data_IF_889697741340
#
_entry.id   IF_889697741340
#
_cell.length_a   1.000
_cell.length_b   1.000
_cell.length_c   1.000
_cell.angle_alpha   90.00
_cell.angle_beta   90.00
_cell.angle_gamma   90.00
#
_symmetry.space_group_name_H-M   'P 1'
#
loop_
_entity.id
_entity.type
_entity.pdbx_description
1 polymer ?
#
# COMPACT_ATOMS: atom_id res chain seq x y z
N UNK A 1 14.58 7.36 -4.09
CA UNK A 1 15.24 7.60 -3.12
C UNK A 1 15.69 6.62 -2.45
N UNK A 2 14.84 5.67 -2.28
CA UNK A 2 15.03 4.56 -1.96
C UNK A 2 16.43 3.30 -2.47
N UNK A 3 16.91 3.60 -3.50
CA UNK A 3 18.18 3.13 -3.84
C UNK A 3 18.89 3.69 -3.32
N UNK A 4 18.86 4.84 -2.09
CA UNK A 4 20.28 5.43 -1.39
C UNK A 4 20.14 5.51 0.10
N UNK A 5 18.57 5.68 0.40
CA UNK A 5 18.43 6.60 1.14
C UNK A 5 17.02 5.88 1.83
N UNK A 6 16.85 5.62 3.44
CA UNK A 6 15.29 4.96 3.38
C UNK A 6 14.55 6.36 3.45
N UNK A 7 12.83 5.76 2.89
CA UNK A 7 12.46 6.99 2.70
C UNK A 7 11.24 6.31 3.50
N UNK A 8 10.88 7.46 4.19
CA UNK A 8 9.67 7.92 5.09
C UNK A 8 8.36 9.11 4.46
N UNK A 9 7.75 8.44 4.19
CA UNK A 9 6.18 8.92 3.89
C UNK A 9 5.44 8.79 4.92
N UNK A 10 4.93 10.43 4.60
CA UNK A 10 4.03 10.83 6.11
C UNK A 10 2.56 11.21 4.96
N UNK A 11 1.65 11.65 5.93
CA UNK A 11 0.45 11.74 5.38
C UNK A 11 0.81 13.36 5.19
N UNK A 12 0.62 13.78 4.08
CA UNK A 12 0.45 15.40 3.29
C UNK A 12 -0.51 16.09 4.16
N UNK A 13 -2.05 16.00 4.95
CA UNK A 13 -2.96 16.28 6.09
C UNK A 13 -2.87 16.26 7.55
N UNK A 14 -1.28 15.65 7.45
CA UNK A 14 -0.88 16.31 9.14
C UNK A 14 -1.29 17.65 9.59
N UNK A 15 -1.15 17.99 10.99
CA UNK A 15 -0.98 19.32 11.55
C UNK A 15 0.14 19.37 11.79
N UNK A 16 0.63 20.30 12.22
CA UNK A 16 2.26 21.00 12.75
C UNK A 16 2.72 19.80 14.48
N UNK A 17 1.41 20.10 15.28
CA UNK A 17 1.50 19.20 15.98
C UNK A 17 2.46 17.27 15.96
N UNK A 18 1.41 16.98 14.67
CA UNK A 18 1.69 15.26 13.95
C UNK A 18 3.39 15.61 13.64
N UNK A 19 3.28 16.22 12.68
CA UNK A 19 4.76 16.88 12.13
C UNK A 19 5.75 16.35 12.61
N UNK A 20 5.83 17.29 14.18
CA UNK A 20 6.48 17.72 14.68
C UNK A 20 6.82 16.23 15.55
N UNK A 21 5.60 15.67 16.05
CA UNK A 21 6.00 14.18 16.39
C UNK A 21 7.15 13.25 15.61
N UNK A 22 6.45 12.84 14.19
CA UNK A 22 6.59 12.17 13.37
C UNK A 22 8.35 12.51 13.20
N UNK A 23 8.51 13.87 12.59
CA UNK A 23 9.88 14.09 12.72
C UNK A 23 11.15 14.39 13.61
N UNK A 24 10.27 14.20 14.81
CA UNK A 24 11.51 13.95 15.95
C UNK A 24 11.60 12.48 16.01
N UNK A 25 11.08 11.73 16.05
CA UNK A 25 11.09 10.23 15.99
C UNK A 25 11.54 9.74 14.99
N UNK A 26 11.35 10.29 13.81
CA UNK A 26 12.26 9.51 12.26
C UNK A 26 13.37 10.03 12.20
N UNK A 27 13.93 11.64 12.76
CA UNK A 27 15.15 12.12 12.50
C UNK A 27 15.70 12.19 11.59
N UNK A 28 14.78 12.36 10.14
CA UNK A 28 15.16 12.73 8.98
C UNK A 28 16.36 13.71 8.49
N UNK A 29 17.18 13.09 8.11
CA UNK A 29 18.24 13.92 7.53
C UNK A 29 17.77 15.15 6.18
N UNK A 30 16.67 14.72 5.68
CA UNK A 30 16.08 16.10 4.96
C UNK A 30 14.27 15.67 4.64
N UNK A 31 13.68 17.09 4.37
CA UNK A 31 12.37 16.88 3.89
C UNK A 31 12.20 17.15 2.99
N UNK A 32 11.47 16.25 2.11
CA UNK A 32 11.38 16.96 0.90
C UNK A 32 9.53 17.16 0.11
N UNK A 33 9.48 17.93 -0.55
CA UNK A 33 7.90 18.79 -0.25
C UNK A 33 8.28 19.19 -2.38
N UNK A 34 6.89 19.44 -2.54
CA UNK A 34 6.52 19.70 -3.88
C UNK A 34 7.07 21.89 -3.67
N UNK A 35 7.36 21.99 -4.98
CA UNK A 35 8.02 23.44 -5.20
C UNK A 35 6.83 24.61 -4.07
N UNK A 36 7.68 25.58 -3.65
CA UNK A 36 6.70 26.30 -3.32
C UNK A 36 5.07 26.07 -1.98
N UNK A 37 5.38 24.57 -1.76
CA UNK A 37 4.47 23.91 -0.24
C UNK A 37 4.24 25.15 0.55
N UNK A 38 3.04 25.12 0.55
CA UNK A 38 2.57 25.77 2.23
C UNK A 38 2.34 24.64 3.13
N UNK A 39 2.42 23.53 2.97
CA UNK A 39 2.87 22.72 3.79
C UNK A 39 3.07 22.91 5.31
N UNK A 40 2.51 22.24 6.38
CA UNK A 40 3.03 22.68 7.57
C UNK A 40 4.21 22.00 8.17
N UNK A 41 4.73 21.04 7.36
CA UNK A 41 5.62 20.18 7.08
C UNK A 41 7.24 21.30 7.14
N UNK A 42 6.77 22.08 6.52
CA UNK A 42 8.17 23.05 6.10
C UNK A 42 8.41 24.16 7.37
N UNK A 43 7.72 24.67 8.02
CA UNK A 43 7.47 25.18 9.16
C UNK A 43 8.30 24.71 10.38
N UNK A 44 7.71 23.20 10.63
CA UNK A 44 7.98 22.45 11.59
C UNK A 44 9.35 21.84 11.16
N UNK A 45 9.79 21.38 10.03
CA UNK A 45 10.95 21.26 9.67
C UNK A 45 12.11 21.98 9.87
N UNK A 46 12.27 23.49 9.32
CA UNK A 46 13.03 24.63 9.88
C UNK A 46 12.66 25.19 11.57
N UNK A 47 12.43 24.56 12.32
CA UNK A 47 12.20 24.75 13.71
C UNK A 47 13.04 24.05 14.00
N UNK A 48 12.82 22.31 13.72
CA UNK A 48 13.40 21.52 14.02
C UNK A 48 15.04 21.35 13.28
N UNK A 49 15.32 22.65 12.88
CA UNK A 49 16.81 22.30 11.72
C UNK A 49 16.90 21.50 10.62
N UNK A 50 16.11 20.74 10.33
CA UNK A 50 15.68 19.74 9.53
C UNK A 50 15.99 20.50 8.05
N UNK A 51 16.82 20.16 7.04
CA UNK A 51 17.09 20.38 5.68
C UNK A 51 15.60 20.40 5.11
N UNK A 52 15.25 21.42 4.22
CA UNK A 52 14.07 21.23 3.39
C UNK A 52 14.45 21.21 1.82
N UNK A 53 14.22 20.24 1.03
CA UNK A 53 14.41 20.06 0.10
C UNK A 53 12.85 20.15 -1.26
N UNK A 54 13.11 21.31 -2.40
CA UNK A 54 11.79 21.13 -2.89
C UNK A 54 12.15 20.59 -4.46
N UNK A 55 11.04 19.80 -4.93
CA UNK A 55 11.02 19.43 -5.87
C UNK A 55 9.80 20.06 -6.87
N UNK A 56 10.44 20.18 -8.47
CA UNK A 56 9.86 21.10 -9.20
C UNK A 56 9.24 20.21 -10.03
N UNK A 57 7.83 20.53 -10.11
CA UNK A 57 6.88 19.31 -10.98
C UNK A 57 6.92 20.45 -12.20
N UNK A 58 7.38 20.42 -13.51
CA UNK A 58 6.97 21.21 -14.80
C UNK A 58 5.74 20.77 -15.13
N UNK A 59 5.28 19.77 -14.77
CA UNK A 59 3.60 19.64 -15.32
C UNK A 59 3.79 18.79 -16.17
N UNK A 60 4.92 18.83 -17.27
CA UNK A 60 4.88 18.31 -18.73
C UNK A 60 5.64 17.26 -18.59
N UNK A 61 6.76 16.95 -17.94
CA UNK A 61 7.75 15.74 -17.78
C UNK A 61 7.06 14.02 -16.64
N UNK A 62 6.78 13.35 -17.42
CA UNK A 62 5.94 11.98 -16.44
C UNK A 62 6.96 11.48 -15.68
N UNK A 63 8.43 12.26 -15.38
CA UNK A 63 8.90 12.08 -14.08
C UNK A 63 9.36 13.90 -13.44
N UNK A 64 9.84 13.75 -12.53
CA UNK A 64 10.09 15.11 -11.90
C UNK A 64 11.43 15.34 -11.68
N UNK A 65 11.94 16.58 -12.65
CA UNK A 65 13.55 16.95 -12.78
C UNK A 65 14.36 17.03 -11.37
N UNK A 66 14.52 15.85 -11.23
CA UNK A 66 15.55 15.78 -9.75
C UNK A 66 16.71 16.50 -9.37
N UNK A 67 17.29 17.42 -9.55
CA UNK A 67 18.59 17.70 -9.10
C UNK A 67 18.71 17.91 -7.44
N UNK A 68 18.13 16.38 -6.60
CA UNK A 68 18.52 16.47 -5.13
C UNK A 68 20.15 16.68 -4.47
N UNK A 69 20.57 16.26 -5.33
CA UNK A 69 22.26 16.49 -4.90
C UNK A 69 23.30 16.69 -6.60
N UNK A 70 24.06 16.80 -6.21
CA UNK A 70 25.33 16.64 -7.06
C UNK A 70 25.69 15.74 -7.36
N UNK A 71 25.68 15.17 -8.25
CA UNK A 71 26.44 13.63 -9.32
C UNK A 71 27.81 13.58 -8.60
N UNK A 72 27.60 12.31 -7.78
CA UNK A 72 28.07 11.52 -7.12
C UNK A 72 28.96 10.61 -8.15
N UNK A 73 29.99 10.18 -8.80
CA UNK A 73 30.15 9.15 -9.42
C UNK A 73 30.43 7.74 -8.78
N UNK A 74 30.47 7.85 -7.37
CA UNK A 74 30.93 6.40 -6.29
C UNK A 74 29.67 6.46 -5.76
N UNK A 75 28.39 5.76 -6.64
CA UNK A 75 27.49 5.34 -6.03
C UNK A 75 27.48 3.72 -5.81
N UNK A 76 27.08 3.03 -4.92
CA UNK A 76 27.10 1.54 -4.78
C UNK A 76 25.44 1.30 -4.45
N UNK A 77 24.93 0.54 -5.55
CA UNK A 77 23.52 -0.04 -5.34
C UNK A 77 23.74 -0.85 -3.97
N UNK A 78 22.23 -0.60 -3.13
CA UNK A 78 22.26 -0.66 -2.06
C UNK A 78 21.98 -2.58 -2.01
N UNK A 79 22.40 -2.92 -1.15
CA UNK A 79 22.21 -4.81 -0.77
C UNK A 79 20.45 -4.66 -0.56
N UNK A 80 20.27 -5.81 -0.55
CA UNK A 80 19.00 -6.51 -0.05
C UNK A 80 18.42 -5.98 1.36
N UNK A 81 19.74 -5.91 2.19
CA UNK A 81 19.12 -5.80 3.81
C UNK A 81 19.57 -4.34 3.44
N UNK A 82 19.72 -3.55 2.55
CA UNK A 82 18.99 -1.93 2.88
C UNK A 82 17.82 -1.58 3.42
N UNK A 83 17.68 -0.89 4.68
CA UNK A 83 16.64 -0.27 4.89
C UNK A 83 16.06 0.85 4.01
N UNK A 84 15.23 0.50 3.33
CA UNK A 84 14.48 1.14 2.04
C UNK A 84 13.74 1.92 2.26
N UNK A 85 12.89 1.70 3.41
CA UNK A 85 11.49 2.25 3.40
C UNK A 85 10.86 2.00 4.86
N UNK A 86 10.69 3.20 5.66
CA UNK A 86 10.25 3.44 7.14
C UNK A 86 8.48 3.65 7.27
N UNK A 87 8.26 3.01 8.47
CA UNK A 87 6.53 3.22 8.07
C UNK A 87 6.26 3.70 9.71
N UNK A 88 4.94 3.94 10.00
CA UNK A 88 4.41 4.33 11.50
C UNK A 88 3.21 3.37 11.37
N UNK A 89 3.15 2.32 12.54
CA UNK A 89 2.09 1.82 12.29
C UNK A 89 1.06 2.41 12.85
N UNK A 90 -0.23 2.16 12.59
CA UNK A 90 -1.37 2.57 12.73
C UNK A 90 -2.01 2.45 14.04
N UNK A 91 -1.12 2.03 15.31
CA UNK A 91 -1.81 1.60 16.49
C UNK A 91 -2.83 2.17 17.28
N UNK A 92 -4.13 1.91 17.71
CA UNK A 92 -4.86 2.42 18.23
C UNK A 92 -4.87 3.18 19.84
N UNK A 93 -4.08 2.18 20.39
CA UNK A 93 -3.70 1.86 21.73
C UNK A 93 -2.43 2.23 22.82
N UNK A 94 -1.57 2.73 21.54
CA UNK A 94 -0.51 3.25 21.70
C UNK A 94 0.47 4.17 21.16
N UNK A 95 1.67 4.28 21.48
CA UNK A 95 2.35 5.35 19.85
C UNK A 95 2.66 4.09 19.24
N UNK A 96 2.65 4.86 18.21
CA UNK A 96 2.99 4.25 16.67
C UNK A 96 4.42 4.37 16.95
N UNK A 97 4.34 2.68 16.03
CA UNK A 97 5.98 1.70 16.48
C UNK A 97 6.64 2.44 15.02
N UNK A 98 7.67 2.32 14.96
CA UNK A 98 8.64 2.02 13.81
C UNK A 98 9.13 1.15 13.45
N UNK A 99 8.20 1.13 11.87
CA UNK A 99 8.71 -0.24 11.26
C UNK A 99 9.87 -0.57 9.85
N UNK A 100 10.82 -0.46 10.13
CA UNK A 100 11.84 -0.36 9.21
C UNK A 100 11.44 -1.86 8.02
N UNK A 101 11.58 -1.58 6.84
CA UNK A 101 11.50 -2.53 5.76
C UNK A 101 12.65 -2.51 5.01
N UNK A 102 13.34 -3.33 4.67
CA UNK A 102 14.46 -3.73 4.02
C UNK A 102 13.85 -3.61 2.26
N UNK A 103 15.11 -3.52 1.44
CA UNK A 103 15.12 -4.21 0.13
C UNK A 103 14.49 -5.29 0.04
N UNK A 104 14.95 -6.16 0.28
CA UNK A 104 14.41 -7.58 0.72
C UNK A 104 13.05 -8.31 1.08
N UNK A 105 12.78 -7.27 2.27
CA UNK A 105 11.12 -7.36 2.57
C UNK A 105 10.49 -6.92 1.60
N UNK A 106 10.77 -5.66 0.59
CA UNK A 106 9.75 -5.19 -0.05
C UNK A 106 9.60 -5.99 -1.63
N UNK A 107 10.57 -6.17 -1.89
CA UNK A 107 10.94 -7.18 -3.18
C UNK A 107 9.92 -8.57 -3.09
N UNK A 108 10.84 -9.45 -1.86
CA UNK A 108 9.27 -10.46 -1.44
C UNK A 108 8.25 -10.06 -1.35
N UNK A 109 7.75 -9.22 -1.03
CA UNK A 109 6.12 -8.81 -0.60
C UNK A 109 5.77 -8.61 -2.12
N UNK A 110 6.00 -7.52 -3.00
CA UNK A 110 6.30 -7.12 -4.53
C UNK A 110 5.82 -8.29 -5.27
N UNK A 111 6.77 -9.36 -5.08
CA UNK A 111 6.68 -10.97 -5.49
C UNK A 111 5.66 -11.80 -5.25
N UNK A 112 4.95 -11.64 -4.35
CA UNK A 112 4.46 -12.80 -3.05
C UNK A 112 3.09 -12.17 -3.81
N UNK A 113 2.81 -10.58 -4.02
CA UNK A 113 1.43 -10.31 -4.24
C UNK A 113 0.78 -10.78 -5.44
N UNK A 114 1.95 -9.93 -6.82
CA UNK A 114 2.20 -10.56 -7.66
C UNK A 114 1.76 -11.75 -8.58
N UNK A 115 2.30 -12.38 -7.54
CA UNK A 115 2.03 -14.23 -8.00
C UNK A 115 0.65 -14.14 -7.68
N UNK A 116 0.02 -13.98 -5.86
CA UNK A 116 -0.81 -14.37 -5.89
C UNK A 116 -2.40 -13.60 -6.49
N UNK A 117 -2.09 -12.57 -7.37
CA UNK A 117 -3.05 -11.78 -8.07
C UNK A 117 -2.76 -12.27 -9.62
N UNK A 118 -1.66 -13.30 -9.90
CA UNK A 118 -1.36 -13.34 -11.30
C UNK A 118 -1.07 -12.14 -12.19
N UNK A 119 -0.25 -11.06 -11.70
CA UNK A 119 0.14 -9.69 -12.45
C UNK A 119 0.81 -10.12 -13.69
N UNK A 120 0.57 -8.97 -14.28
CA UNK A 120 1.20 -9.37 -15.54
C UNK A 120 1.97 -7.71 -16.06
N UNK A 121 2.38 -7.44 -17.24
CA UNK A 121 3.04 -6.53 -17.95
C UNK A 121 1.89 -5.76 -18.25
N UNK A 122 0.36 -6.58 -18.74
CA UNK A 122 -0.51 -6.21 -19.49
C UNK A 122 -1.78 -5.33 -18.46
N UNK A 123 -1.42 -5.75 -16.42
CA UNK A 123 -2.36 -5.09 -15.95
C UNK A 123 -2.01 -3.63 -16.01
N UNK A 124 -3.17 -2.90 -15.18
CA UNK A 124 -2.94 -1.24 -15.30
C UNK A 124 -4.35 -1.14 -14.25
N UNK A 125 -3.34 -0.73 -12.89
CA UNK A 125 -4.18 -0.76 -12.34
C UNK A 125 -4.60 0.93 -11.72
N UNK A 126 -5.75 1.54 -11.03
CA UNK A 126 -6.31 2.81 -10.63
C UNK A 126 -5.74 3.02 -9.29
N UNK A 127 -4.58 3.17 -8.56
CA UNK A 127 -4.35 3.60 -7.39
C UNK A 127 -4.83 4.53 -6.82
N UNK A 128 -6.15 3.85 -5.87
CA UNK A 128 -7.30 4.75 -4.60
C UNK A 128 -6.59 4.95 -3.55
N UNK A 129 -5.25 4.27 -3.24
CA UNK A 129 -4.83 4.19 -2.18
C UNK A 129 -4.07 4.96 -1.81
N UNK A 130 -3.91 5.71 -0.20
CA UNK A 130 -2.64 6.77 -0.06
C UNK A 130 -1.31 6.09 -0.31
N UNK A 131 -0.17 6.65 -0.78
CA UNK A 131 0.79 6.30 -1.01
C UNK A 131 2.12 7.02 0.27
N UNK A 132 1.54 7.19 1.46
CA UNK A 132 2.01 6.46 2.60
C UNK A 132 1.50 6.10 3.35
N UNK A 133 0.94 4.55 3.12
CA UNK A 133 0.03 3.61 3.84
C UNK A 133 0.96 2.39 3.19
N UNK A 134 1.35 1.60 3.48
CA UNK A 134 1.96 0.00 2.83
C UNK A 134 0.71 -0.45 2.24
N UNK A 135 -0.22 -0.11 2.18
CA UNK A 135 -1.27 -1.25 1.22
C UNK A 135 -1.04 -0.30 -0.49
N UNK A 136 -0.72 1.08 -0.47
CA UNK A 136 -0.85 1.82 -1.74
C UNK A 136 0.86 1.89 -2.23
N UNK A 137 1.85 1.68 -1.22
CA UNK A 137 2.83 1.62 -1.44
C UNK A 137 3.53 0.26 -2.16
N UNK A 138 2.70 -1.05 -1.17
CA UNK A 138 3.41 -1.96 -1.77
C UNK A 138 2.57 -2.96 -2.19
N UNK A 139 1.27 -3.06 -2.19
CA UNK A 139 0.11 -3.83 -2.96
C UNK A 139 -0.30 -3.46 -4.09
N UNK A 140 0.25 -2.61 -4.47
CA UNK A 140 -0.72 -1.71 -5.41
C UNK A 140 0.68 -1.35 -6.37
N UNK A 141 1.49 -0.48 -5.54
CA UNK A 141 2.70 0.14 -6.22
C UNK A 141 3.86 -0.81 -7.26
N UNK A 142 4.37 -1.11 -5.91
CA UNK A 142 5.10 -2.22 -5.87
C UNK A 142 5.21 -3.54 -6.91
N UNK A 143 3.63 -3.85 -6.33
CA UNK A 143 3.09 -5.33 -6.98
C UNK A 143 3.04 -5.10 -8.51
N UNK A 144 2.42 -3.89 -8.61
CA UNK A 144 2.34 -3.79 -10.31
C UNK A 144 4.08 -3.67 -10.83
N UNK A 145 4.84 -2.75 -10.58
CA UNK A 145 5.97 -2.49 -10.79
C UNK A 145 6.89 -3.65 -11.14
N UNK A 146 6.89 -4.57 -10.32
CA UNK A 146 7.42 -5.64 -10.00
C UNK A 146 7.24 -6.67 -11.06
N UNK A 147 6.41 -6.60 -12.53
CA UNK A 147 5.76 -7.32 -13.64
C UNK A 147 5.89 -6.60 -14.49
N UNK A 148 6.28 -5.06 -14.21
CA UNK A 148 6.34 -4.16 -15.42
C UNK A 148 5.12 -3.62 -16.20
N UNK A 149 3.78 -3.99 -15.00
CA UNK A 149 2.49 -3.04 -14.99
C UNK A 149 2.38 -2.19 -15.01
N UNK A 150 1.15 -1.21 -15.37
CA UNK A 150 1.02 0.13 -15.14
C UNK A 150 -0.20 0.75 -13.72
N UNK A 151 0.53 1.74 -13.54
CA UNK A 151 -0.48 2.19 -12.27
C UNK A 151 -0.71 3.97 -13.06
N UNK A 152 -1.95 3.78 -12.35
CA UNK A 152 -2.52 5.57 -13.08
C UNK A 152 -2.61 5.80 -11.02
N UNK A 153 -1.58 6.34 -10.61
CA UNK A 153 -2.30 7.35 -9.46
C UNK A 153 -2.64 8.33 -9.53
N UNK A 154 -4.08 8.54 -8.35
CA UNK A 154 -5.05 9.17 -8.42
C UNK A 154 -4.45 10.19 -7.79
N UNK A 155 -4.94 11.48 -7.44
CA UNK A 155 -4.84 12.81 -6.52
C UNK A 155 -5.20 12.61 -5.13
N UNK A 156 -5.61 11.46 -5.01
CA UNK A 156 -6.72 10.83 -3.54
C UNK A 156 -7.58 10.18 -3.88
N UNK A 157 -8.54 9.23 -3.12
CA UNK A 157 -9.91 8.57 -3.17
C UNK A 157 -10.94 9.79 -3.67
N UNK A 158 -11.46 9.34 -4.68
CA UNK A 158 -12.85 10.60 -4.97
C UNK A 158 -13.32 9.08 -5.44
N UNK A 159 -15.07 8.74 -4.74
CA UNK A 159 -15.96 8.08 -5.35
C UNK A 159 -16.70 8.86 -6.48
N UNK A 160 -16.90 9.66 -6.73
CA UNK A 160 -17.73 10.90 -7.74
C UNK A 160 -16.61 10.28 -8.68
N UNK A 161 -15.57 10.38 -8.84
CA UNK A 161 -14.60 10.49 -10.21
C UNK A 161 -14.09 9.08 -10.95
N UNK A 162 -14.38 8.03 -9.86
CA UNK A 162 -14.00 6.64 -9.61
C UNK A 162 -14.27 5.83 -11.06
N UNK A 163 -15.50 5.62 -11.30
CA UNK A 163 -15.95 5.14 -12.46
C UNK A 163 -15.86 5.63 -13.71
N UNK A 164 -15.67 6.67 -13.85
CA UNK A 164 -15.12 7.77 -15.33
C UNK A 164 -13.87 7.96 -15.27
N UNK A 165 -13.10 7.56 -14.40
CA UNK A 165 -11.59 7.71 -13.93
C UNK A 165 -11.24 6.31 -15.04
N UNK A 166 -11.95 5.31 -14.22
CA UNK A 166 -11.71 3.47 -14.50
C UNK A 166 -11.75 3.34 -15.91
N UNK A 167 -12.78 4.01 -16.34
CA UNK A 167 -13.28 3.66 -17.60
C UNK A 167 -12.36 4.79 -19.07
N UNK A 168 -12.05 6.06 -18.39
CA UNK A 168 -10.64 6.45 -19.20
C UNK A 168 -9.20 6.22 -19.07
N UNK A 169 -9.29 5.50 -18.19
CA UNK A 169 -7.72 4.99 -18.02
C UNK A 169 -7.73 3.26 -18.48
N UNK A 170 -8.90 2.76 -19.03
CA UNK A 170 -8.97 1.21 -19.02
C UNK A 170 -8.52 0.04 -18.08
N UNK A 171 -8.27 0.71 -16.93
CA UNK A 171 -8.00 0.01 -15.73
C UNK A 171 -8.37 -1.65 -15.50
N UNK A 172 -7.94 -2.58 -15.43
CA UNK A 172 -7.87 -4.14 -15.19
C UNK A 172 -8.03 -4.59 -13.64
N UNK A 173 -7.48 -3.50 -12.95
CA UNK A 173 -7.95 -3.85 -11.39
C UNK A 173 -7.58 -2.62 -10.54
N UNK A 174 -8.47 -2.81 -9.65
CA UNK A 174 -8.11 -1.73 -7.92
C UNK A 174 -7.99 -2.48 -6.60
N UNK A 175 -7.40 -2.23 -5.82
CA UNK A 175 -7.47 -2.52 -4.24
C UNK A 175 -8.31 -0.98 -3.57
N UNK A 176 -8.56 -1.53 -2.47
CA UNK A 176 -9.22 -0.55 -1.30
C UNK A 176 -9.62 -1.60 -0.48
N UNK A 177 -9.86 -0.02 0.44
CA UNK A 177 -10.74 -0.85 2.14
C UNK A 177 -12.13 -0.54 2.03
N UNK A 178 -12.83 -1.39 2.59
CA UNK A 178 -14.21 -1.58 2.77
C UNK A 178 -15.19 -0.36 2.35
N UNK A 179 -14.59 0.76 3.25
CA UNK A 179 -14.98 2.04 3.42
C UNK A 179 -15.09 2.51 1.69
N UNK A 180 -13.99 2.46 1.01
CA UNK A 180 -13.97 3.02 -0.09
C UNK A 180 -14.87 2.29 -0.95
N UNK A 181 -14.86 0.98 -1.11
CA UNK A 181 -15.49 0.12 -1.54
C UNK A 181 -16.97 0.47 -1.53
N UNK A 182 -17.94 0.35 -0.61
CA UNK A 182 -19.34 0.71 -0.32
C UNK A 182 -19.24 2.53 -1.14
N UNK A 183 -18.28 3.14 -0.57
CA UNK A 183 -18.69 4.73 -1.24
C UNK A 183 -18.98 4.18 -2.81
N UNK A 184 -17.44 3.64 -3.92
CA UNK A 184 -17.95 3.61 -5.11
C UNK A 184 -19.28 2.65 -5.43
N UNK A 185 -19.54 1.53 -4.74
CA UNK A 185 -20.64 1.21 -4.91
C UNK A 185 -21.94 1.80 -4.65
N UNK A 186 -22.09 2.72 -3.84
CA UNK A 186 -22.96 3.64 -3.87
C UNK A 186 -23.17 4.54 -5.18
N UNK A 187 -22.25 4.71 -5.98
CA UNK A 187 -21.75 5.65 -7.26
C UNK A 187 -22.58 4.53 -7.83
N UNK A 188 -22.11 3.49 -8.39
CA UNK A 188 -22.12 2.52 -9.20
C UNK A 188 -23.91 1.54 -9.32
N UNK A 189 -24.32 2.16 -8.45
CA UNK A 189 -26.04 1.40 -8.37
C UNK A 189 -26.73 3.02 -9.06
N UNK A 190 -26.08 4.29 -9.25
CA UNK A 190 -27.27 4.75 -10.11
C UNK A 190 -26.75 4.90 -11.55
N UNK A 191 -24.70 4.30 -12.00
CA UNK A 191 -24.29 4.19 -13.16
C UNK A 191 -24.44 2.63 -13.37
N UNK A 192 -24.94 1.82 -12.99
CA UNK A 192 -24.90 0.39 -13.46
C UNK A 192 -24.02 0.14 -14.45
N UNK A 193 -24.66 0.69 -15.99
CA UNK A 193 -24.17 0.61 -17.05
C UNK A 193 -22.70 0.82 -17.13
N UNK A 194 -22.02 2.00 -16.76
CA UNK A 194 -20.79 2.14 -16.51
C UNK A 194 -20.25 1.20 -16.09
N UNK A 195 -20.27 0.91 -15.12
CA UNK A 195 -19.76 0.01 -13.64
C UNK A 195 -19.21 -1.24 -14.59
N UNK A 196 -20.64 -1.78 -15.34
CA UNK A 196 -20.45 -3.24 -16.07
C UNK A 196 -19.75 -3.23 -16.87
N UNK A 197 -19.63 -1.96 -17.68
CA UNK A 197 -18.46 -1.93 -18.60
C UNK A 197 -17.17 -2.13 -18.45
N UNK A 198 -16.81 -1.96 -17.17
CA UNK A 198 -15.49 -1.90 -16.79
C UNK A 198 -15.06 -3.62 -16.86
N UNK A 199 -13.70 -3.34 -17.56
CA UNK A 199 -13.30 -5.02 -18.21
C UNK A 199 -12.12 -5.25 -16.65
N UNK A 200 -13.03 -4.99 -15.36
CA UNK A 200 -11.88 -5.83 -14.42
C UNK A 200 -12.00 -6.81 -14.42
N UNK A 201 -10.20 -7.34 -13.80
CA UNK A 201 -10.15 -9.17 -14.08
C UNK A 201 -10.35 -9.26 -12.52
N UNK A 202 -10.63 -8.46 -11.78
CA UNK A 202 -10.75 -8.76 -10.63
C UNK A 202 -10.52 -7.18 -9.69
N UNK A 203 -11.23 -7.34 -8.74
CA UNK A 203 -11.39 -6.16 -7.47
C UNK A 203 -10.79 -6.73 -6.08
N UNK A 204 -9.96 -5.82 -5.41
CA UNK A 204 -8.93 -6.37 -4.55
C UNK A 204 -9.54 -5.44 -3.27
N UNK A 205 -10.09 -6.10 -1.86
CA UNK A 205 -10.08 -5.34 -0.49
C UNK A 205 -9.25 -5.98 0.99
N UNK A 206 -8.67 -4.83 1.11
CA UNK A 206 -7.53 -5.04 2.55
C UNK A 206 -7.55 -4.53 3.60
N UNK A 207 -7.32 -4.50 4.42
CA UNK A 207 -6.71 -3.22 5.43
C UNK A 207 -8.03 -3.07 6.80
N UNK A 208 -9.16 -4.13 6.77
CA UNK A 208 -9.71 -4.39 7.23
C UNK A 208 -11.28 -5.27 6.62
N UNK A 209 -12.13 -5.40 7.59
CA UNK A 209 -13.03 -6.81 7.52
C UNK A 209 -13.99 -6.56 6.34
N UNK A 210 -13.82 -7.01 5.42
CA UNK A 210 -14.88 -6.34 4.12
C UNK A 210 -16.55 -7.23 4.27
N UNK A 211 -17.98 -6.47 4.84
CA UNK A 211 -18.72 -7.20 4.76
C UNK A 211 -18.92 -8.11 3.91
N UNK A 212 -19.67 -9.26 4.09
CA UNK A 212 -20.12 -10.42 3.24
C UNK A 212 -21.14 -9.27 2.50
N UNK A 213 -21.64 -8.50 2.73
CA UNK A 213 -23.34 -8.73 1.49
C UNK A 213 -21.94 -7.26 0.84
N UNK A 214 -21.14 -6.65 1.00
CA UNK A 214 -20.65 -5.60 -0.09
C UNK A 214 -19.81 -6.27 -0.56
N UNK A 215 -18.72 -7.88 -0.21
CA UNK A 215 -17.88 -8.62 -1.33
C UNK A 215 -19.56 -9.35 -2.34
N UNK A 216 -20.45 -9.60 -1.66
CA UNK A 216 -21.55 -10.11 -2.96
C UNK A 216 -22.08 -8.76 -3.91
N UNK A 217 -22.20 -7.50 -3.25
CA UNK A 217 -22.36 -6.60 -3.90
C UNK A 217 -21.79 -6.32 -4.97
N UNK A 218 -20.25 -5.58 -4.80
CA UNK A 218 -19.27 -5.79 -5.66
C UNK A 218 -18.78 -6.98 -7.05
N UNK A 219 -19.58 -7.92 -6.52
CA UNK A 219 -19.06 -8.87 -7.56
C UNK A 219 -20.45 -8.91 -8.31
N UNK A 220 -21.53 -8.98 -8.33
CA UNK A 220 -22.69 -8.46 -8.94
C UNK A 220 -22.25 -7.28 -9.63
N UNK A 221 -22.07 -6.25 -9.38
CA UNK A 221 -22.15 -4.67 -9.98
C UNK A 221 -20.81 -4.94 -10.92
N UNK A 222 -20.05 -5.03 -10.31
CA UNK A 222 -18.59 -5.29 -11.80
C UNK A 222 -18.61 -6.57 -12.30
N UNK A 223 -19.43 -7.68 -11.92
CA UNK A 223 -19.18 -8.96 -12.61
C UNK A 223 -17.66 -9.35 -13.01
N UNK A 224 -16.60 -9.36 -11.65
CA UNK A 224 -15.86 -10.04 -11.44
C UNK A 224 -15.35 -10.43 -10.45
N UNK A 225 -13.94 -10.95 -9.92
CA UNK A 225 -13.68 -11.77 -8.98
C UNK A 225 -13.64 -10.77 -7.59
N UNK A 226 -14.38 -10.98 -6.66
CA UNK A 226 -13.47 -9.79 -5.52
C UNK A 226 -12.34 -10.88 -4.73
N UNK A 227 -11.38 -10.41 -4.35
CA UNK A 227 -10.39 -10.83 -3.59
C UNK A 227 -10.19 -10.31 -2.05
N UNK A 228 -10.51 -10.37 -1.44
CA UNK A 228 -10.32 -10.24 0.55
C UNK A 228 -8.76 -10.41 0.94
N UNK A 229 -7.69 -9.74 1.14
CA UNK A 229 -6.52 -10.28 1.59
C UNK A 229 -6.63 -9.63 3.39
N UNK A 230 -5.13 -10.24 4.09
CA UNK A 230 -4.53 -9.83 5.19
C UNK A 230 -3.70 -9.28 4.81
N UNK A 231 -3.53 -8.23 5.82
CA UNK A 231 -1.63 -8.20 5.95
C UNK A 231 -1.85 -6.86 6.86
N UNK A 232 -0.59 -6.70 7.62
CA UNK A 232 -0.48 -5.20 8.23
C UNK A 232 1.33 -4.75 7.42
N UNK A 233 1.77 -3.66 8.12
CA UNK A 233 3.10 -3.42 7.82
C UNK A 233 4.09 -3.95 8.09
N UNK A 234 4.02 -4.68 9.51
CA UNK A 234 5.02 -5.68 10.01
C UNK A 234 5.41 -6.78 8.70
N UNK A 235 4.81 -7.31 8.27
CA UNK A 235 4.69 -7.94 7.01
C UNK A 235 4.97 -7.58 5.67
N UNK A 236 5.19 -6.08 5.58
CA UNK A 236 5.34 -5.17 4.45
C UNK A 236 3.76 -5.87 3.56
N UNK A 237 2.92 -5.63 4.12
CA UNK A 237 1.64 -5.62 3.41
C UNK A 237 1.17 -7.22 4.17
N UNK A 238 1.41 -8.16 2.52
CA UNK A 238 0.18 -9.39 2.49
C UNK A 238 0.64 -10.50 3.31
N UNK A 239 -0.12 -11.03 3.97
CA UNK A 239 0.00 -12.21 4.55
C UNK A 239 -0.48 -13.45 4.24
N UNK A 240 -2.21 -13.38 3.73
CA UNK A 240 -2.82 -14.48 3.44
C UNK A 240 -3.71 -13.14 1.87
N UNK A 241 -4.19 -14.34 0.96
CA UNK A 241 -5.19 -13.74 0.44
C UNK A 241 -6.16 -14.58 -0.50
N UNK A 242 -7.68 -14.16 -0.48
CA UNK A 242 -8.23 -15.40 -1.36
C UNK A 242 -7.91 -15.37 -2.61
N UNK A 243 -7.64 -16.59 -2.78
CA UNK A 243 -6.85 -17.10 -4.45
C UNK A 243 -7.87 -16.66 -5.82
N UNK A 244 -7.45 -16.63 -6.92
CA UNK A 244 -8.33 -16.27 -8.40
C UNK A 244 -8.83 -17.52 -8.74
N UNK A 245 -9.88 -17.03 -9.36
CA UNK A 245 -10.89 -18.02 -9.89
C UNK A 245 -9.32 -18.77 -10.50
N UNK A 246 -9.59 -20.57 -10.57
CA UNK A 246 -10.96 -21.07 -11.04
C UNK A 246 -11.00 -21.60 -9.09
N UNK A 247 -10.08 -21.17 -8.50
CA UNK A 247 -10.51 -21.60 -6.78
C UNK A 247 -11.40 -20.16 -6.51
N UNK A 248 -12.22 -20.85 -5.01
CA UNK A 248 -13.42 -20.36 -4.45
C UNK A 248 -13.08 -19.12 -4.15
N UNK A 249 -13.40 -18.05 -3.72
CA UNK A 249 -13.32 -16.84 -3.00
C UNK A 249 -14.41 -17.32 -1.84
N UNK A 250 -14.16 -17.14 -0.40
CA UNK A 250 -14.78 -16.73 0.64
C UNK A 250 -15.17 -15.96 1.26
N UNK A 251 -16.35 -15.26 1.15
CA UNK A 251 -16.59 -13.99 1.91
C UNK A 251 -16.42 -13.71 3.40
N UNK A 252 -16.31 -12.92 3.71
CA UNK A 252 -15.62 -13.20 5.41
C UNK A 252 -14.42 -13.76 5.89
N UNK A 253 -13.69 -14.50 4.92
CA UNK A 253 -12.50 -15.06 5.01
C UNK A 253 -11.35 -14.24 4.31
N UNK A 254 -9.63 -14.08 5.12
CA UNK A 254 -8.75 -13.95 4.47
C UNK A 254 -7.82 -14.58 3.91
N UNK A 255 -8.38 -15.78 3.14
CA UNK A 255 -7.81 -16.71 2.11
C UNK A 255 -6.87 -17.42 3.21
N UNK A 256 -6.10 -17.86 2.14
CA UNK A 256 -4.84 -18.65 2.33
C UNK A 256 -3.46 -18.14 2.33
N UNK A 257 -2.35 -18.71 3.34
CA UNK A 257 -0.95 -18.34 3.18
C UNK A 257 -0.55 -17.68 1.68
N UNK A 258 -0.06 -16.52 1.79
CA UNK A 258 0.12 -15.96 0.15
C UNK A 258 1.32 -15.00 0.23
N UNK A 259 2.32 -15.90 0.69
CA UNK A 259 4.15 -15.37 1.02
C UNK A 259 4.87 -16.10 1.85
N UNK A 260 4.21 -15.64 2.95
CA UNK A 260 4.72 -16.14 4.32
C UNK A 260 4.07 -17.15 4.84
N UNK A 261 4.63 -18.36 5.60
CA UNK A 261 4.30 -19.03 6.44
C UNK A 261 3.54 -18.37 7.37
N UNK A 262 2.05 -19.30 7.65
CA UNK A 262 1.03 -18.65 8.10
C UNK A 262 0.76 -19.59 9.46
N UNK A 263 0.54 -19.48 10.63
CA UNK A 263 0.22 -20.64 11.61
C UNK A 263 -0.83 -19.78 12.63
N UNK A 264 -1.41 -20.61 13.60
CA UNK A 264 -2.19 -20.01 14.76
C UNK A 264 -1.58 -20.70 15.93
N UNK A 265 -1.09 -19.79 16.69
CA UNK A 265 -0.14 -20.83 18.05
C UNK A 265 -1.50 -20.21 19.47
N UNK A 266 -1.39 -20.74 20.41
CA UNK A 266 -1.63 -20.84 21.53
C UNK A 266 -0.57 -19.93 22.32
N UNK A 267 -0.81 -19.30 23.50
CA UNK A 267 0.02 -18.69 24.38
C UNK A 267 1.32 -19.43 24.69
N UNK A 268 1.51 -20.86 24.48
CA UNK A 268 2.32 -21.55 24.87
C UNK A 268 3.59 -21.59 23.55
N UNK A 269 3.22 -20.93 22.84
CA UNK A 269 3.80 -21.26 21.26
C UNK A 269 3.45 -22.68 20.60
N UNK A 270 2.20 -23.24 20.78
CA UNK A 270 2.09 -24.43 20.24
C UNK A 270 0.66 -24.06 19.20
N UNK A 271 1.32 -24.96 17.94
CA UNK A 271 0.68 -24.71 16.47
C UNK A 271 -0.41 -25.33 16.79
N UNK A 272 -1.86 -24.64 16.55
CA UNK A 272 -3.51 -25.20 16.73
C UNK A 272 -4.01 -25.77 15.57
N UNK A 273 -4.64 -26.57 15.86
CA UNK A 273 -5.27 -27.15 14.86
C UNK A 273 -6.28 -26.47 14.13
N UNK A 274 -6.79 -26.58 12.88
CA UNK A 274 -8.28 -26.46 12.03
C UNK A 274 -9.15 -25.98 12.74
N UNK A 275 -9.97 -25.03 13.33
CA UNK A 275 -10.97 -24.35 13.69
C UNK A 275 -10.60 -24.34 15.47
N UNK A 276 -9.46 -24.05 15.60
CA UNK A 276 -8.81 -23.50 17.23
C UNK A 276 -8.56 -22.39 16.97
N UNK A 277 -9.09 -21.01 18.30
CA UNK A 277 -9.02 -20.09 18.32
C UNK A 277 -7.41 -19.70 18.77
N UNK A 278 -6.56 -18.78 18.16
CA UNK A 278 -5.22 -18.33 18.93
C UNK A 278 -4.39 -16.97 17.88
N UNK A 279 -3.56 -16.84 18.14
CA UNK A 279 -2.30 -15.87 17.64
C UNK A 279 -1.99 -16.36 16.31
N UNK A 280 -1.87 -15.07 15.27
CA UNK A 280 -1.70 -15.40 14.10
C UNK A 280 -0.21 -15.22 13.86
N UNK A 281 0.74 -15.91 13.67
CA UNK A 281 2.11 -15.95 13.59
C UNK A 281 2.58 -16.03 11.98
N UNK A 282 3.50 -15.50 11.98
CA UNK A 282 4.19 -15.26 10.80
C UNK A 282 5.59 -15.90 10.44
N UNK A 283 6.09 -16.57 9.59
CA UNK A 283 7.54 -16.30 9.27
C UNK A 283 7.94 -16.15 7.79
N UNK A 284 8.51 -15.14 7.18
CA UNK A 284 9.05 -15.08 5.77
C UNK A 284 10.20 -13.76 5.75
N UNK A 285 10.28 -14.11 4.56
CA UNK A 285 10.92 -12.77 3.98
C UNK A 285 10.57 -11.35 3.58
N UNK A 286 9.44 -11.35 3.63
CA UNK A 286 8.80 -10.28 3.54
C UNK A 286 8.72 -9.49 5.41
N UNK A 287 8.81 -10.34 5.92
CA UNK A 287 8.53 -9.67 7.76
C UNK A 287 9.79 -9.17 7.91
N UNK A 288 9.29 -7.88 8.90
CA UNK A 288 10.11 -7.00 9.55
C UNK A 288 10.74 -7.76 10.23
N UNK A 289 11.92 -7.23 10.48
CA UNK A 289 12.89 -7.52 11.89
C UNK A 289 12.74 -7.38 13.05
N UNK A 290 11.75 -5.98 13.43
CA UNK A 290 11.32 -5.88 14.69
C UNK A 290 11.11 -4.57 14.46
N UNK A 291 10.78 -3.87 15.75
CA UNK A 291 10.17 -2.10 15.56
C UNK A 291 11.73 -1.39 16.26
N UNK A 292 11.59 -0.13 15.91
CA UNK A 292 12.97 0.34 15.58
C UNK A 292 12.83 1.17 17.57
N UNK A 293 11.27 1.41 18.30
CA UNK A 293 11.12 1.92 19.14
C UNK A 293 10.37 1.28 20.35
#
# INVERSE_FOLDING_TARGET
ISSYMSAAPLNPNYKSEEFEFYLEDLKPKIVIVEKNSKNPVVEVANKLKIPVCEIKSDGNTLSGDFNLFEKSSDYVLPGEDHEALVLHTSGTTSRPKIVPLTNKNIFSSADNISKSLNLTDKDHCLNIMPLFHIHGLIAVLAASMKVGASVCASSGFNALKFLDNAKREKITWYSGVPTMHQAILMRADKNLETAKQLNLRFLRSSSASLPPAVFEKLNEVFNCPVIEAYGMTEATHQMTSNPLPPKSQKPGFVGIPAGPEVCIMDTNNKILNQGEEGEVCIRGENVTSGYEN
#
